data_IF_643563356441
#
_entry.id   IF_643563356441
#
_cell.length_a   1.000
_cell.length_b   1.000
_cell.length_c   1.000
_cell.angle_alpha   90.00
_cell.angle_beta   90.00
_cell.angle_gamma   90.00
#
_symmetry.space_group_name_H-M   'P 1'
#
loop_
_entity.id
_entity.type
_entity.pdbx_description
1 polymer ?
#
# COMPACT_ATOMS: atom_id res chain seq x y z
N UNK A 1 2.27 -4.79 25.23
CA UNK A 1 2.44 -3.52 24.70
C UNK A 1 1.80 -2.65 24.16
N UNK A 2 1.55 -1.14 24.14
CA UNK A 2 0.29 -0.86 23.81
C UNK A 2 -0.18 -1.08 22.69
N UNK A 3 -1.52 -1.04 22.47
CA UNK A 3 -1.93 -1.31 21.18
C UNK A 3 -2.31 0.14 20.58
N UNK A 4 -1.41 0.21 19.10
CA UNK A 4 -1.97 1.53 18.46
C UNK A 4 -2.24 1.25 17.10
N UNK A 5 -2.81 2.65 16.69
CA UNK A 5 -3.45 3.04 15.30
C UNK A 5 -2.25 2.18 14.40
N UNK A 6 -2.65 2.44 12.79
CA UNK A 6 -1.98 2.56 11.72
C UNK A 6 -1.39 3.75 11.44
N UNK A 7 -1.70 5.06 12.15
CA UNK A 7 -1.16 6.12 11.84
C UNK A 7 -0.33 6.36 13.07
N UNK A 8 -0.60 5.92 14.10
CA UNK A 8 0.28 5.92 15.31
C UNK A 8 1.83 4.74 14.93
N UNK A 9 1.31 3.92 14.04
CA UNK A 9 2.60 2.45 13.47
C UNK A 9 3.34 3.40 12.82
N UNK A 10 2.58 3.90 11.69
CA UNK A 10 3.73 5.04 10.95
C UNK A 10 4.60 6.14 11.48
N UNK A 11 3.62 6.87 12.50
CA UNK A 11 4.39 7.80 13.37
C UNK A 11 6.15 7.29 13.93
N UNK A 12 5.95 5.79 15.24
CA UNK A 12 7.03 5.43 15.57
C UNK A 12 7.54 4.60 14.17
N UNK A 13 7.33 4.16 13.47
CA UNK A 13 8.17 3.86 12.43
C UNK A 13 9.45 4.53 11.74
N UNK A 14 8.31 6.72 11.77
CA UNK A 14 9.30 7.41 11.07
C UNK A 14 10.57 7.80 12.68
N UNK A 15 9.73 7.67 13.43
CA UNK A 15 10.43 8.08 14.76
C UNK A 15 11.37 6.88 15.13
N UNK A 16 11.94 5.92 15.05
CA UNK A 16 12.79 4.69 14.89
C UNK A 16 13.53 5.02 13.94
N UNK A 17 12.78 5.00 12.64
CA UNK A 17 14.13 5.27 11.51
C UNK A 17 14.69 6.44 11.63
N UNK A 18 14.33 7.55 11.92
CA UNK A 18 15.06 8.68 12.60
C UNK A 18 16.43 9.00 13.32
N UNK A 19 15.82 7.99 14.61
CA UNK A 19 16.59 7.49 16.22
C UNK A 19 18.05 6.47 15.39
N UNK A 20 17.69 5.76 14.35
CA UNK A 20 18.63 4.87 14.04
C UNK A 20 19.49 5.07 13.45
N UNK A 21 19.07 6.15 12.08
CA UNK A 21 19.74 6.94 11.11
C UNK A 21 20.24 8.30 11.04
N UNK A 22 20.88 9.01 10.89
CA UNK A 22 21.26 10.36 11.23
C UNK A 22 20.39 11.12 9.61
N UNK A 23 20.95 9.96 8.39
CA UNK A 23 20.71 10.22 7.23
C UNK A 23 19.02 10.57 6.51
N UNK A 24 18.03 9.62 7.70
CA UNK A 24 16.64 9.48 7.29
C UNK A 24 16.18 11.19 7.50
N UNK A 25 15.47 11.65 6.95
CA UNK A 25 14.78 13.17 6.97
C UNK A 25 13.21 13.32 6.29
N UNK A 26 12.71 13.77 7.07
CA UNK A 26 10.75 13.69 6.94
C UNK A 26 10.92 15.19 5.87
N UNK A 27 10.01 14.93 5.15
CA UNK A 27 9.76 16.23 4.61
C UNK A 27 8.31 16.50 4.03
N UNK A 28 7.88 17.49 4.01
CA UNK A 28 6.12 17.71 3.19
C UNK A 28 5.88 19.00 3.60
N UNK A 29 4.58 19.48 3.34
CA UNK A 29 3.49 20.35 4.16
C UNK A 29 3.25 19.83 5.18
N UNK A 30 3.38 21.06 5.92
CA UNK A 30 3.12 21.06 7.95
C UNK A 30 3.04 19.22 8.51
N UNK A 31 4.45 19.00 7.96
CA UNK A 31 4.84 17.92 8.66
C UNK A 31 5.77 18.15 9.65
N UNK A 32 5.95 19.51 10.35
CA UNK A 32 6.58 20.14 11.19
C UNK A 32 5.78 20.29 12.60
N UNK A 33 5.47 21.52 11.74
CA UNK A 33 4.88 22.35 13.11
C UNK A 33 3.20 22.31 13.60
N UNK A 34 2.55 21.20 12.34
CA UNK A 34 1.63 21.04 12.75
C UNK A 34 1.37 19.08 12.65
N UNK A 35 2.48 18.60 13.01
CA UNK A 35 2.56 16.96 12.52
C UNK A 35 1.70 16.31 11.78
N UNK A 36 1.47 16.48 10.23
CA UNK A 36 0.84 16.38 9.15
C UNK A 36 -0.62 16.53 9.58
N UNK A 37 -1.28 16.24 8.15
CA UNK A 37 -2.48 16.75 8.28
C UNK A 37 -3.63 15.41 9.19
N UNK A 38 -2.74 14.17 9.46
CA UNK A 38 -3.55 13.05 9.60
C UNK A 38 -2.87 12.52 11.33
N UNK A 39 -1.71 13.93 11.71
CA UNK A 39 -0.57 13.22 12.87
C UNK A 39 0.10 12.19 12.51
N UNK A 40 0.64 11.75 11.18
CA UNK A 40 1.45 10.96 11.09
C UNK A 40 2.85 11.06 11.63
N UNK A 41 3.10 12.33 11.70
CA UNK A 41 4.39 13.58 12.12
C UNK A 41 4.57 13.83 13.44
N UNK A 42 3.58 14.08 14.59
CA UNK A 42 3.32 14.32 15.67
C UNK A 42 4.54 14.06 16.52
N UNK A 43 4.84 15.33 16.83
CA UNK A 43 6.07 15.16 17.90
C UNK A 43 7.52 14.78 17.41
N UNK A 44 7.38 14.89 15.79
CA UNK A 44 8.66 14.28 15.25
C UNK A 44 9.61 15.70 15.23
N UNK A 45 9.46 16.89 15.19
CA UNK A 45 10.05 18.04 15.12
C UNK A 45 10.45 18.65 16.55
N UNK A 46 9.79 18.30 17.19
CA UNK A 46 10.41 18.97 18.74
C UNK A 46 11.78 17.82 19.10
N UNK A 47 11.18 16.33 18.75
CA UNK A 47 12.46 15.37 19.21
C UNK A 47 13.73 15.77 18.27
N UNK A 48 13.80 15.68 16.91
CA UNK A 48 14.79 15.69 16.10
C UNK A 48 15.05 16.93 15.44
N UNK A 49 14.27 18.01 15.67
CA UNK A 49 14.73 19.41 15.05
C UNK A 49 13.96 19.77 13.95
N UNK A 50 14.64 21.11 13.11
CA UNK A 50 14.08 21.79 11.82
C UNK A 50 14.96 21.32 10.56
N UNK A 51 16.04 20.97 11.13
CA UNK A 51 17.28 19.76 9.90
C UNK A 51 16.75 19.04 9.80
N UNK A 52 16.19 17.70 10.25
CA UNK A 52 15.49 16.89 9.89
C UNK A 52 14.11 16.86 9.96
N UNK A 53 13.52 17.66 10.40
CA UNK A 53 11.91 17.62 9.96
C UNK A 53 11.44 18.70 9.23
N UNK A 54 11.35 19.01 7.91
CA UNK A 54 11.03 20.26 7.11
C UNK A 54 9.68 20.31 6.39
N UNK A 55 9.21 21.10 7.24
CA UNK A 55 8.37 21.57 6.43
C UNK A 55 8.44 22.92 4.77
N UNK A 56 7.34 22.37 3.63
CA UNK A 56 7.61 22.71 2.54
C UNK A 56 6.51 23.65 2.19
N UNK A 57 6.84 24.72 1.49
CA UNK A 57 6.07 24.94 0.50
C UNK A 57 5.17 23.82 -0.20
N UNK A 58 3.80 24.64 -0.23
CA UNK A 58 2.64 23.62 -1.06
C UNK A 58 2.93 23.72 -2.52
N UNK A 59 3.70 22.17 -2.59
CA UNK A 59 4.36 22.32 -3.82
C UNK A 59 5.05 20.52 -4.11
N UNK A 60 4.36 19.94 -4.74
CA UNK A 60 4.28 18.86 -4.52
C UNK A 60 5.27 18.17 -5.34
N UNK A 61 5.47 19.14 -6.62
CA UNK A 61 6.61 18.53 -7.43
C UNK A 61 7.92 18.75 -7.49
N UNK A 62 7.84 19.92 -6.28
CA UNK A 62 9.33 20.44 -5.62
C UNK A 62 9.48 19.59 -4.41
N UNK A 63 8.63 18.70 -3.86
CA UNK A 63 9.20 17.71 -2.89
C UNK A 63 9.61 16.86 -3.50
N UNK A 64 8.74 16.29 -4.53
CA UNK A 64 9.40 14.92 -4.95
C UNK A 64 10.86 15.20 -5.60
N UNK A 65 10.98 16.69 -6.55
CA UNK A 65 12.33 17.06 -7.08
C UNK A 65 13.44 17.10 -5.51
N UNK A 66 12.82 17.55 -4.95
CA UNK A 66 13.81 17.57 -3.67
C UNK A 66 14.32 16.61 -3.09
N UNK A 67 13.39 15.82 -2.82
CA UNK A 67 13.72 14.35 -2.39
C UNK A 67 14.80 13.40 -3.42
N UNK A 68 14.29 13.31 -4.47
CA UNK A 68 15.40 12.86 -5.45
C UNK A 68 17.21 13.56 -5.41
N UNK A 69 17.07 14.89 -5.44
CA UNK A 69 18.50 15.87 -4.88
C UNK A 69 18.96 15.21 -3.24
N UNK A 70 18.14 15.21 -2.13
CA UNK A 70 18.59 14.61 -1.21
C UNK A 70 18.89 13.22 -1.17
N UNK A 71 18.58 12.19 -1.59
CA UNK A 71 18.67 11.17 -1.57
C UNK A 71 20.25 10.66 -2.88
N UNK A 72 19.90 11.64 -3.84
CA UNK A 72 21.64 11.66 -4.67
C UNK A 72 22.91 12.19 -3.68
N UNK A 73 22.55 12.65 -2.59
CA UNK A 73 23.13 13.18 -1.98
C UNK A 73 23.93 12.44 -0.22
N UNK A 74 22.77 11.38 -0.82
CA UNK A 74 23.16 10.43 0.62
C UNK A 74 21.99 10.18 1.75
N UNK A 75 21.01 11.30 1.49
CA UNK A 75 20.21 11.62 2.36
C UNK A 75 19.18 10.07 2.44
N UNK A 76 18.00 10.06 3.47
CA UNK A 76 17.28 9.24 2.94
C UNK A 76 15.47 10.08 3.37
N UNK A 77 15.20 10.89 2.42
CA UNK A 77 14.10 11.66 1.96
C UNK A 77 13.18 10.96 2.34
N UNK A 78 12.30 10.42 3.74
CA UNK A 78 10.88 10.36 3.20
C UNK A 78 9.31 11.41 3.46
N UNK A 79 8.95 11.50 2.27
CA UNK A 79 8.74 12.88 1.92
C UNK A 79 6.91 12.47 2.18
N UNK A 80 5.71 13.38 2.81
CA UNK A 80 4.56 13.16 2.28
C UNK A 80 3.90 13.84 1.50
N UNK A 81 3.27 13.55 0.63
CA UNK A 81 2.11 14.24 0.33
C UNK A 81 0.98 13.75 0.77
N UNK A 82 0.02 14.59 1.53
CA UNK A 82 -1.29 15.30 2.02
C UNK A 82 -2.63 14.27 1.49
N UNK A 83 -2.34 13.99 0.46
CA UNK A 83 -3.70 13.33 -0.19
C UNK A 83 -3.09 12.54 -1.51
N UNK A 84 -3.62 11.42 -1.93
CA UNK A 84 -2.97 10.89 -3.50
C UNK A 84 -3.75 11.68 -4.48
N UNK A 85 -4.87 12.39 -4.41
CA UNK A 85 -5.26 13.09 -5.70
C UNK A 85 -4.18 14.44 -5.93
N UNK A 86 -3.15 14.93 -4.89
CA UNK A 86 -2.42 15.79 -5.23
C UNK A 86 -0.38 14.85 -5.58
N UNK A 87 -0.75 13.96 -5.25
CA UNK A 87 0.43 13.14 -6.00
C UNK A 87 0.63 13.44 -7.17
N UNK A 88 0.11 13.21 -8.09
CA UNK A 88 0.29 13.54 -9.59
C UNK A 88 1.28 14.06 -10.32
N UNK A 89 0.88 15.79 -9.34
CA UNK A 89 2.74 16.52 -9.64
C UNK A 89 4.20 15.92 -10.00
N UNK A 90 4.31 14.93 -8.37
CA UNK A 90 5.18 14.25 -8.09
C UNK A 90 5.66 12.60 -9.33
N UNK A 91 4.77 12.69 -10.18
CA UNK A 91 4.90 11.45 -11.38
C UNK A 91 6.08 11.99 -12.26
N UNK A 92 6.24 13.12 -12.57
CA UNK A 92 7.61 13.34 -13.28
C UNK A 92 8.81 13.44 -12.85
N UNK A 93 8.91 13.52 -11.36
CA UNK A 93 10.19 13.40 -10.29
C UNK A 93 10.18 12.02 -10.30
N UNK A 94 9.09 11.69 -9.86
CA UNK A 94 9.15 9.81 -9.53
C UNK A 94 9.64 9.08 -10.61
N UNK A 95 8.83 9.40 -11.87
CA UNK A 95 9.13 8.29 -13.45
C UNK A 95 10.41 8.56 -13.73
N UNK A 96 10.79 10.32 -14.22
CA UNK A 96 12.05 10.39 -15.16
C UNK A 96 13.05 10.59 -14.16
N UNK A 97 13.42 10.58 -12.92
CA UNK A 97 14.32 10.99 -11.75
C UNK A 97 14.65 9.80 -10.88
N UNK A 98 13.91 9.56 -10.02
CA UNK A 98 13.57 8.14 -9.11
C UNK A 98 13.80 7.25 -9.61
N UNK A 99 13.08 6.40 -10.33
CA UNK A 99 12.97 5.50 -10.60
C UNK A 99 14.24 4.94 -11.92
N UNK A 100 14.93 5.85 -12.32
CA UNK A 100 15.89 5.50 -13.07
C UNK A 100 17.81 6.48 -12.47
N UNK A 101 17.76 6.67 -11.53
CA UNK A 101 18.64 6.93 -10.65
C UNK A 101 19.88 6.35 -11.23
N UNK A 102 19.53 5.33 -10.56
CA UNK A 102 20.60 3.76 -10.64
C UNK A 102 21.28 3.39 -11.90
N UNK A 103 19.84 3.57 -12.93
CA UNK A 103 20.52 2.87 -14.40
C UNK A 103 21.33 3.83 -14.74
N UNK A 104 20.34 5.28 -14.43
CA UNK A 104 21.65 6.25 -15.53
C UNK A 104 23.27 6.43 -15.07
N UNK A 105 23.09 6.35 -13.54
CA UNK A 105 24.65 6.50 -12.89
C UNK A 105 25.47 5.42 -13.08
N UNK A 106 24.60 4.05 -13.68
CA UNK A 106 25.26 2.39 -14.12
C UNK A 106 26.13 2.25 -12.35
N UNK A 107 24.61 2.50 -11.57
CA UNK A 107 24.65 1.67 -10.28
C UNK A 107 25.86 3.16 -9.64
N UNK A 108 26.11 4.14 -9.78
CA UNK A 108 26.90 4.47 -8.76
C UNK A 108 26.30 5.62 -7.56
N UNK A 109 25.08 5.56 -7.97
CA UNK A 109 24.42 6.71 -6.57
C UNK A 109 22.62 5.90 -6.98
N UNK A 110 21.93 5.81 -6.04
CA UNK A 110 20.55 5.07 -5.45
C UNK A 110 19.93 6.46 -5.12
N UNK A 111 18.49 5.57 -5.08
CA UNK A 111 17.21 6.83 -4.61
C UNK A 111 16.75 6.12 -3.74
N UNK A 112 17.21 6.08 -2.30
CA UNK A 112 16.66 5.81 -0.79
C UNK A 112 15.65 6.75 -0.64
N UNK A 113 15.02 7.13 -1.18
CA UNK A 113 13.55 7.94 -0.97
C UNK A 113 12.11 7.39 -0.73
N UNK A 114 11.06 7.61 0.01
CA UNK A 114 10.51 6.60 0.49
C UNK A 114 8.83 8.56 0.09
N UNK A 115 8.07 8.46 -1.13
CA UNK A 115 7.09 9.11 -1.09
C UNK A 115 5.56 8.16 -0.28
N UNK A 116 5.05 8.99 0.89
CA UNK A 116 4.30 8.48 1.39
C UNK A 116 2.72 9.59 1.24
N UNK A 117 2.13 8.61 1.37
CA UNK A 117 0.88 9.52 0.73
C UNK A 117 -0.38 8.47 1.06
N UNK A 118 -1.50 9.10 2.57
CA UNK A 118 -2.93 8.78 2.13
C UNK A 118 -3.43 8.48 0.99
N UNK A 119 -4.24 7.27 0.83
CA UNK A 119 -4.68 6.94 -0.07
C UNK A 119 -5.80 5.78 0.37
N UNK A 120 -6.76 6.08 -0.40
CA UNK A 120 -8.21 5.43 -0.90
C UNK A 120 -9.61 5.60 -0.25
N UNK A 121 -10.04 5.34 0.05
CA UNK A 121 -11.49 5.86 0.03
C UNK A 121 -12.37 5.74 1.38
N UNK A 122 -13.30 5.78 1.70
CA UNK A 122 -14.55 5.44 2.84
C UNK A 122 -13.82 6.43 4.03
N UNK A 123 -13.71 7.83 3.84
CA UNK A 123 -13.33 8.68 4.49
C UNK A 123 -14.38 9.98 4.52
N UNK A 124 -15.43 9.56 3.67
CA UNK A 124 -16.37 10.34 3.03
C UNK A 124 -15.96 11.86 2.55
N UNK A 125 -14.63 11.67 2.01
CA UNK A 125 -14.08 13.12 1.39
C UNK A 125 -14.39 13.27 -0.12
N UNK A 126 -14.11 13.99 -0.97
CA UNK A 126 -13.96 14.35 -1.75
C UNK A 126 -13.35 13.69 -3.24
N UNK A 127 -13.45 13.78 -4.07
CA UNK A 127 -13.15 12.53 -5.23
C UNK A 127 -11.41 12.14 -5.25
N UNK A 128 -10.66 13.50 -5.26
CA UNK A 128 -9.35 13.82 -5.61
C UNK A 128 -8.27 13.49 -3.87
N UNK A 129 -9.34 13.24 -2.60
CA UNK A 129 -9.18 12.53 -1.39
C UNK A 129 -9.46 11.73 -1.37
N UNK A 130 -9.72 10.19 -2.73
CA UNK A 130 -10.26 8.98 -2.74
C UNK A 130 -9.98 8.08 -3.32
N UNK A 131 -9.07 8.54 -3.81
CA UNK A 131 -8.34 7.86 -5.44
C UNK A 131 -7.00 6.70 -4.92
N UNK A 132 -7.50 5.88 -5.52
CA UNK A 132 -6.48 4.79 -5.62
C UNK A 132 -5.68 4.47 -6.67
N UNK A 133 -4.52 5.30 -7.04
CA UNK A 133 -3.70 5.38 -8.21
C UNK A 133 -2.47 4.50 -7.97
N UNK A 134 -2.47 3.39 -7.57
CA UNK A 134 -1.25 2.80 -6.85
C UNK A 134 -0.65 1.82 -8.86
N UNK A 135 -2.05 1.20 -9.40
CA UNK A 135 -0.98 0.88 -11.12
C UNK A 135 -0.28 1.65 -11.90
N UNK A 136 -0.76 2.75 -11.68
CA UNK A 136 0.26 3.96 -12.14
C UNK A 136 1.56 3.98 -11.89
N UNK A 137 1.79 3.61 -10.10
CA UNK A 137 3.17 3.84 -9.72
C UNK A 137 3.77 1.93 -10.06
N UNK A 138 2.58 1.08 -10.32
CA UNK A 138 3.30 -0.62 -10.36
C UNK A 138 3.66 -0.83 -11.73
N UNK A 139 3.39 0.30 -12.66
CA UNK A 139 3.55 0.26 -14.00
C UNK A 139 5.02 0.79 -14.52
N UNK A 140 5.55 1.13 -13.50
CA UNK A 140 6.99 2.61 -13.57
C UNK A 140 7.54 1.50 -13.15
N UNK A 141 9.13 0.99 -13.71
CA UNK A 141 10.07 -0.04 -13.47
C UNK A 141 11.09 1.03 -12.77
N UNK A 142 11.76 0.36 -11.90
CA UNK A 142 12.55 0.97 -11.15
C UNK A 142 11.59 1.69 -9.60
N UNK A 143 9.92 1.87 -9.33
CA UNK A 143 9.67 1.95 -8.13
C UNK A 143 9.58 0.78 -7.76
N UNK A 144 9.08 0.65 -6.45
CA UNK A 144 8.47 0.26 -5.69
C UNK A 144 7.54 0.76 -4.73
N UNK A 145 6.51 0.05 -4.53
CA UNK A 145 5.06 0.13 -4.18
C UNK A 145 4.11 -0.70 -3.04
N UNK A 146 4.03 0.26 -1.82
CA UNK A 146 3.38 -0.54 -0.79
C UNK A 146 2.29 -0.13 -0.12
N UNK A 147 1.70 -1.27 -0.17
CA UNK A 147 0.23 -0.65 0.73
C UNK A 147 -0.23 -1.60 1.95
N UNK A 148 0.79 -0.90 3.33
CA UNK A 148 -0.01 -1.83 4.79
C UNK A 148 -1.59 -1.59 4.87
N UNK A 149 -1.92 -3.51 5.48
CA UNK A 149 -3.11 -3.46 6.02
C UNK A 149 -3.33 -3.41 7.37
N UNK A 150 -2.46 -2.57 8.14
CA UNK A 150 -2.60 -3.34 9.36
C UNK A 150 -1.01 -2.08 10.52
N UNK A 151 -1.38 -2.30 11.58
CA UNK A 151 -0.46 -1.35 12.22
C UNK A 151 1.21 -1.98 12.34
N UNK A 152 1.24 -3.43 12.74
CA UNK A 152 2.32 -3.98 12.19
C UNK A 152 2.82 -3.44 11.01
N UNK A 153 2.32 -4.11 10.25
CA UNK A 153 2.92 -4.27 8.45
C UNK A 153 2.90 -3.04 8.85
N UNK A 154 2.22 -1.63 8.73
CA UNK A 154 2.67 -0.49 8.53
C UNK A 154 3.97 -0.12 9.83
N UNK A 155 4.20 -0.40 10.41
CA UNK A 155 5.23 -0.17 11.23
C UNK A 155 6.92 -0.91 10.33
N UNK A 156 6.47 -2.07 10.31
CA UNK A 156 7.83 -2.87 9.44
C UNK A 156 8.04 -2.89 7.76
N UNK A 157 6.85 -2.72 7.34
CA UNK A 157 6.78 -1.99 6.09
C UNK A 157 7.77 -1.18 5.91
N UNK A 158 7.01 0.34 6.46
CA UNK A 158 7.56 1.28 6.05
C UNK A 158 9.26 1.16 6.78
N UNK A 159 9.65 0.91 7.96
CA UNK A 159 11.22 0.81 8.24
C UNK A 159 11.87 0.12 7.29
N UNK A 160 11.11 -0.73 6.41
CA UNK A 160 12.14 -2.17 4.98
C UNK A 160 11.95 -0.64 4.07
N UNK A 161 11.00 0.40 4.08
CA UNK A 161 11.02 1.25 2.54
C UNK A 161 12.28 1.93 3.04
N UNK A 162 12.29 2.46 4.12
CA UNK A 162 13.34 3.46 4.32
C UNK A 162 14.35 3.30 4.40
N UNK A 163 14.82 1.79 4.84
CA UNK A 163 16.15 1.38 4.68
C UNK A 163 16.49 0.95 2.88
N UNK A 164 15.42 0.67 2.14
CA UNK A 164 15.28 0.47 0.88
C UNK A 164 16.87 0.97 -0.03
N UNK A 165 17.62 0.95 -0.99
CA UNK A 165 18.12 1.50 -1.54
C UNK A 165 17.56 2.12 -2.93
N UNK A 166 16.22 1.56 -3.35
CA UNK A 166 15.57 2.13 -4.27
C UNK A 166 14.29 2.88 -3.98
N UNK A 167 13.52 3.60 -4.73
CA UNK A 167 12.54 4.46 -4.39
C UNK A 167 11.47 3.78 -4.16
N UNK A 168 10.78 3.89 -2.88
CA UNK A 168 9.32 3.45 -3.00
C UNK A 168 8.32 4.40 -2.42
N UNK A 169 6.94 4.12 -3.09
CA UNK A 169 5.51 4.67 -3.02
C UNK A 169 4.89 3.99 -2.03
N UNK A 170 4.82 4.50 -0.76
CA UNK A 170 4.15 3.84 0.33
C UNK A 170 2.89 4.21 0.72
N UNK A 171 1.61 3.65 0.31
CA UNK A 171 0.24 4.11 -0.23
C UNK A 171 -0.23 3.64 1.30
N UNK A 172 -0.31 4.60 2.12
CA UNK A 172 -1.45 4.75 3.18
C UNK A 172 -2.90 4.63 3.44
N UNK A 173 -3.39 3.63 3.44
CA UNK A 173 -5.17 3.37 3.54
C UNK A 173 -5.68 4.31 4.61
N UNK A 174 -6.14 5.57 4.11
CA UNK A 174 -6.44 6.57 5.23
C UNK A 174 -8.08 6.17 5.76
N UNK A 175 -8.47 5.14 5.20
CA UNK A 175 -9.99 4.12 6.13
C UNK A 175 -9.22 3.60 7.14
N UNK A 176 -7.77 2.90 7.56
CA UNK A 176 -7.29 2.17 8.25
C UNK A 176 -6.85 3.01 9.11
N UNK A 177 -6.34 4.21 9.35
CA UNK A 177 -5.33 5.01 9.99
C UNK A 177 -5.87 5.00 11.32
N UNK A 178 -7.28 5.19 11.53
CA UNK A 178 -7.97 4.49 13.06
C UNK A 178 -9.18 3.34 13.22
N UNK A 179 -8.95 2.50 12.43
CA UNK A 179 -9.99 1.77 12.40
C UNK A 179 -9.98 0.60 13.03
N UNK A 180 -8.78 0.18 13.32
CA UNK A 180 -8.01 -0.65 15.10
C UNK A 180 -7.01 -0.45 16.03
N UNK A 181 -6.62 -1.03 16.28
CA UNK A 181 -5.87 -1.09 16.95
C UNK A 181 -5.02 -2.20 16.91
N UNK A 182 -3.57 -2.46 17.66
CA UNK A 182 -3.10 -3.64 17.41
C UNK A 182 -1.78 -3.78 17.94
N UNK A 183 -1.43 -4.65 19.14
CA UNK A 183 0.11 -4.43 19.36
C UNK A 183 1.29 -4.39 18.68
N UNK A 184 1.63 -3.21 18.65
CA UNK A 184 3.28 -3.16 17.71
C UNK A 184 4.56 -2.59 18.44
N UNK A 185 5.43 -3.74 18.27
CA UNK A 185 6.79 -3.76 19.35
C UNK A 185 7.82 -2.66 18.71
N UNK A 186 8.52 -2.15 19.10
CA UNK A 186 9.18 -1.37 18.27
C UNK A 186 10.90 -1.56 18.63
N UNK A 187 10.93 -2.81 18.13
CA UNK A 187 12.10 -3.78 18.08
C UNK A 187 13.13 -3.11 16.71
N UNK A 188 12.20 -2.41 15.76
CA UNK A 188 13.34 -1.59 15.03
C UNK A 188 12.97 -3.07 13.59
N UNK A 189 12.37 -4.02 13.95
CA UNK A 189 12.36 -5.16 12.73
C UNK A 189 11.31 -4.78 11.55
N UNK A 190 12.41 -4.69 10.23
CA UNK A 190 11.65 -4.80 9.26
C UNK A 190 11.36 -6.04 8.79
N UNK A 191 9.87 -6.08 8.07
CA UNK A 191 9.47 -6.37 7.07
C UNK A 191 9.77 -6.69 5.98
N UNK A 192 9.91 -7.86 5.11
CA UNK A 192 9.79 -7.94 3.48
C UNK A 192 9.39 -7.35 2.46
N UNK A 193 10.19 -6.66 1.95
CA UNK A 193 9.04 -6.26 0.17
C UNK A 193 8.67 -6.84 -0.88
N UNK A 194 8.96 -8.39 -0.63
CA UNK A 194 8.74 -8.90 -1.83
C UNK A 194 8.00 -9.88 -1.40
N UNK A 195 7.13 -10.10 -0.30
CA UNK A 195 6.09 -11.04 0.32
C UNK A 195 4.79 -10.72 0.36
N UNK A 196 4.19 -11.54 -0.11
CA UNK A 196 2.77 -11.91 0.78
C UNK A 196 2.77 -12.27 1.91
N UNK A 197 1.27 -11.67 2.77
CA UNK A 197 0.82 -12.32 4.07
C UNK A 197 -0.27 -13.03 4.00
N UNK A 198 -0.26 -14.17 4.20
CA UNK A 198 -1.72 -14.59 4.56
C UNK A 198 -2.14 -14.78 5.79
N UNK A 199 -3.09 -13.88 6.11
CA UNK A 199 -4.12 -13.83 6.78
C UNK A 199 -4.68 -14.79 7.90
N UNK A 200 -4.88 -15.95 6.81
CA UNK A 200 -5.97 -16.58 7.25
C UNK A 200 -5.69 -18.11 6.09
N UNK A 201 -5.59 -19.31 6.60
CA UNK A 201 -5.15 -20.36 5.94
C UNK A 201 -6.66 -20.89 5.81
N UNK A 202 -6.14 -21.50 4.30
CA UNK A 202 -7.89 -22.34 3.55
C UNK A 202 -7.33 -22.87 2.69
N UNK A 203 -8.35 -24.17 2.28
CA UNK A 203 -8.03 -25.09 0.86
C UNK A 203 -9.02 -25.05 0.14
N UNK A 204 -10.10 -24.50 0.03
CA UNK A 204 -11.41 -24.02 -1.06
C UNK A 204 -11.38 -23.30 -2.11
N UNK A 205 -10.96 -22.15 -1.24
CA UNK A 205 -10.92 -20.51 -2.00
C UNK A 205 -9.48 -19.72 -2.08
N UNK A 206 -8.93 -19.51 -3.07
CA UNK A 206 -7.93 -17.99 -2.08
C UNK A 206 -8.90 -16.84 -2.46
N UNK A 207 -8.28 -15.71 -1.65
CA UNK A 207 -9.18 -14.40 -1.60
C UNK A 207 -8.06 -13.31 -1.69
N UNK A 208 -7.69 -12.76 -2.82
CA UNK A 208 -6.13 -11.97 -2.72
C UNK A 208 -6.79 -10.64 -2.72
N UNK A 209 -6.06 -9.99 -1.56
CA UNK A 209 -6.75 -8.48 -1.64
C UNK A 209 -5.42 -7.50 -0.79
N UNK A 210 -5.55 -6.30 -0.83
CA UNK A 210 -4.43 -5.67 -0.43
C UNK A 210 -4.86 -4.16 0.47
N UNK A 211 -4.45 -3.42 1.56
CA UNK A 211 -4.89 -2.31 1.79
C UNK A 211 -6.15 -2.33 2.92
N UNK A 212 -7.08 -1.34 2.08
CA UNK A 212 -8.34 -1.49 3.09
C UNK A 212 -9.42 -2.52 2.71
N UNK A 213 -9.13 -2.98 1.60
CA UNK A 213 -10.01 -4.54 1.14
C UNK A 213 -9.95 -5.43 2.04
N UNK A 214 -8.76 -5.45 2.81
CA UNK A 214 -8.47 -6.51 3.54
C UNK A 214 -9.99 -7.06 4.42
N UNK A 215 -10.49 -5.30 5.22
CA UNK A 215 -11.31 -5.65 6.12
C UNK A 215 -12.65 -6.15 5.22
N UNK A 216 -13.00 -6.28 4.46
CA UNK A 216 -14.62 -6.38 3.67
C UNK A 216 -14.00 -7.99 3.02
N UNK A 217 -12.52 -7.68 2.76
CA UNK A 217 -12.23 -10.06 2.28
C UNK A 217 -12.38 -10.16 3.84
N UNK A 218 -11.66 -10.09 4.66
CA UNK A 218 -12.13 -10.72 5.92
C UNK A 218 -13.25 -11.44 6.31
N UNK A 219 -14.36 -10.50 6.08
CA UNK A 219 -15.47 -10.64 6.70
C UNK A 219 -16.34 -11.38 6.01
N UNK A 220 -15.80 -11.68 4.29
CA UNK A 220 -16.03 -12.33 3.47
C UNK A 220 -15.89 -13.97 3.81
N UNK A 221 -14.92 -13.48 4.33
CA UNK A 221 -14.42 -15.23 4.52
C UNK A 221 -15.15 -16.08 5.52
N UNK A 222 -14.98 -14.93 6.40
CA UNK A 222 -16.43 -15.38 8.16
C UNK A 222 -17.35 -15.70 7.47
N UNK A 223 -17.91 -15.08 6.51
CA UNK A 223 -19.07 -16.04 6.11
C UNK A 223 -19.18 -16.98 4.97
N UNK A 224 -18.22 -17.41 4.42
CA UNK A 224 -17.92 -18.44 3.88
C UNK A 224 -17.38 -19.58 4.53
N UNK A 225 -16.90 -19.42 5.41
CA UNK A 225 -16.68 -20.53 6.61
C UNK A 225 -17.71 -21.26 7.23
N UNK A 226 -19.04 -20.29 7.74
CA UNK A 226 -20.07 -20.30 8.18
C UNK A 226 -20.79 -21.28 7.17
N UNK A 227 -21.01 -21.12 6.31
CA UNK A 227 -21.60 -21.77 5.10
C UNK A 227 -20.40 -23.13 4.67
N UNK A 228 -19.25 -23.33 5.75
CA UNK A 228 -19.17 -24.63 5.61
C UNK A 228 -17.59 -24.52 4.37
N UNK A 229 -17.01 -23.48 3.66
CA UNK A 229 -16.06 -23.45 2.73
C UNK A 229 -14.64 -22.88 3.42
N UNK A 230 -13.73 -23.52 3.29
CA UNK A 230 -12.02 -23.43 3.81
C UNK A 230 -11.35 -22.09 2.83
N UNK A 231 -11.78 -20.96 3.85
CA UNK A 231 -11.13 -19.55 2.77
C UNK A 231 -9.87 -19.36 3.54
N UNK A 232 -8.60 -19.03 2.13
CA UNK A 232 -7.25 -18.56 2.58
C UNK A 232 -7.96 -17.41 2.07
N UNK A 233 -7.12 -16.18 2.99
CA UNK A 233 -6.79 -14.99 2.28
C UNK A 233 -5.32 -14.38 2.52
N UNK A 234 -5.09 -14.01 1.15
CA UNK A 234 -3.95 -13.32 1.32
C UNK A 234 -3.62 -11.29 1.06
N UNK A 235 -2.52 -11.41 1.67
CA UNK A 235 -2.18 -9.91 2.35
C UNK A 235 -1.60 -9.36 0.70
N UNK A 236 -1.36 -9.04 -0.44
CA UNK A 236 -0.58 -8.73 -1.28
C UNK A 236 0.20 -7.74 -0.61
N UNK A 237 0.18 -6.73 0.13
CA UNK A 237 1.17 -5.50 0.79
C UNK A 237 1.41 -4.82 -0.07
N UNK A 238 2.73 -5.63 -0.58
CA UNK A 238 3.54 -5.30 -1.84
C UNK A 238 2.95 -5.31 -2.71
N UNK A 239 2.70 -4.21 -3.64
CA UNK A 239 2.55 -4.80 -5.17
C UNK A 239 3.32 -4.93 -6.45
N UNK A 240 4.58 -4.31 -5.94
CA UNK A 240 6.03 -4.16 -6.43
C UNK A 240 6.92 -4.03 -5.50
N UNK A 241 8.39 -4.81 -5.89
CA UNK A 241 7.56 -6.42 -6.69
C UNK A 241 6.30 -7.08 -6.10
N UNK A 242 5.98 -7.76 -6.87
CA UNK A 242 4.90 -8.62 -6.69
C UNK A 242 5.56 -10.17 -6.20
N UNK A 243 4.98 -10.39 -4.84
CA UNK A 243 4.99 -12.19 -4.83
C UNK A 243 3.92 -13.07 -5.69
N UNK A 244 4.94 -13.35 -6.58
CA UNK A 244 4.43 -14.19 -7.84
C UNK A 244 4.31 -15.50 -7.49
N UNK A 245 5.44 -16.14 -6.58
CA UNK A 245 5.39 -17.09 -6.07
C UNK A 245 4.68 -17.51 -4.95
N UNK A 246 4.49 -16.82 -4.06
CA UNK A 246 3.29 -17.36 -3.24
C UNK A 246 2.00 -17.42 -3.72
N UNK A 247 1.79 -16.05 -4.15
CA UNK A 247 0.71 -15.91 -4.59
C UNK A 247 -0.05 -17.42 -5.54
N UNK A 248 0.96 -17.92 -6.04
CA UNK A 248 0.47 -19.12 -7.03
C UNK A 248 0.42 -20.25 -6.53
N UNK A 249 1.12 -20.48 -5.02
CA UNK A 249 1.83 -21.48 -4.49
C UNK A 249 -0.22 -21.48 -3.31
N UNK A 250 -0.42 -20.64 -3.39
CA UNK A 250 -1.93 -19.89 -2.39
C UNK A 250 -2.84 -20.53 -3.45
N UNK A 251 -3.15 -20.24 -4.89
CA UNK A 251 -4.05 -20.14 -5.69
C UNK A 251 -4.05 -21.91 -5.99
N UNK A 252 -2.97 -22.28 -6.59
CA UNK A 252 -2.58 -23.58 -6.39
C UNK A 252 -2.86 -24.72 -5.94
N UNK A 253 -2.52 -24.50 -4.29
CA UNK A 253 -3.50 -25.16 -3.23
C UNK A 253 -4.95 -24.82 -3.40
N UNK A 254 -5.93 -24.20 -3.48
CA UNK A 254 -7.46 -23.76 -3.27
C UNK A 254 -7.84 -24.09 -4.82
N UNK A 255 -7.31 -23.88 -5.86
CA UNK A 255 -7.57 -23.98 -7.59
C UNK A 255 -9.10 -22.91 -7.51
N UNK A 256 -8.80 -22.19 -6.75
CA UNK A 256 -10.55 -21.36 -7.00
C UNK A 256 -9.44 -19.38 -6.77
N UNK A 257 -9.72 -18.62 -7.00
CA UNK A 257 -9.20 -17.55 -6.98
C UNK A 257 -10.45 -16.33 -7.03
N UNK A 258 -9.92 -15.40 -6.25
CA UNK A 258 -10.76 -14.09 -6.71
C UNK A 258 -9.95 -13.04 -5.93
N UNK A 259 -9.93 -12.00 -6.60
CA UNK A 259 -8.90 -10.22 -6.37
C UNK A 259 -10.01 -9.28 -5.86
N UNK A 260 -9.42 -8.87 -4.93
CA UNK A 260 -10.28 -7.90 -4.09
C UNK A 260 -9.38 -6.94 -4.04
N UNK A 261 -9.79 -5.43 -4.98
CA UNK A 261 -9.29 -4.36 -4.69
C UNK A 261 -10.36 -2.96 -5.06
N UNK A 262 -9.89 -1.85 -4.05
CA UNK A 262 -10.86 -0.64 -4.35
C UNK A 262 -10.48 0.48 -5.91
N UNK A 263 -9.21 0.18 -6.53
CA UNK A 263 -8.94 0.62 -7.62
C UNK A 263 -10.37 0.28 -8.46
N UNK A 264 -10.05 1.29 -9.60
CA UNK A 264 -10.95 0.56 -10.90
C UNK A 264 -10.66 -0.59 -11.62
N UNK A 265 -11.48 -1.00 -12.08
CA UNK A 265 -11.69 -2.33 -12.72
C UNK A 265 -10.38 -3.05 -13.67
N UNK A 266 -10.39 -1.70 -15.06
CA UNK A 266 -9.86 -1.29 -15.88
C UNK A 266 -8.58 -0.85 -15.72
N UNK A 267 -7.09 -1.80 -15.93
CA UNK A 267 -5.74 -1.57 -15.93
C UNK A 267 -5.56 -1.20 -14.25
N UNK A 268 -6.80 -2.07 -13.61
CA UNK A 268 -5.92 -2.03 -12.11
C UNK A 268 -5.35 -3.62 -11.88
N UNK A 269 -4.38 -3.17 -10.75
CA UNK A 269 -3.52 -4.43 -10.46
C UNK A 269 -3.91 -5.77 -10.61
N UNK A 270 -5.32 -6.03 -9.76
CA UNK A 270 -5.92 -7.25 -9.96
C UNK A 270 -5.37 -7.78 -11.35
N UNK A 271 -5.88 -7.07 -12.48
CA UNK A 271 -5.70 -7.65 -13.81
C UNK A 271 -4.24 -7.86 -14.03
N UNK A 272 -3.12 -7.50 -13.52
CA UNK A 272 -1.66 -8.23 -13.88
C UNK A 272 -1.75 -9.47 -12.73
N UNK A 273 -2.10 -9.39 -11.75
CA UNK A 273 -2.48 -10.57 -10.74
C UNK A 273 -3.00 -12.07 -11.42
N UNK A 274 -4.10 -11.54 -12.07
CA UNK A 274 -4.92 -12.11 -12.74
C UNK A 274 -4.23 -12.92 -13.29
N UNK A 275 -3.40 -12.11 -14.90
CA UNK A 275 -2.48 -12.47 -15.64
C UNK A 275 -1.11 -13.81 -15.42
N UNK A 276 -0.64 -12.81 -14.33
CA UNK A 276 0.28 -14.19 -13.69
C UNK A 276 0.03 -15.25 -13.13
N UNK A 277 -1.01 -15.23 -12.65
CA UNK A 277 -1.81 -16.82 -12.44
C UNK A 277 -1.98 -17.40 -13.59
N UNK A 278 -2.90 -16.92 -14.26
CA UNK A 278 -2.95 -17.42 -15.89
C UNK A 278 -1.75 -17.76 -16.67
N UNK A 279 -0.74 -17.54 -16.77
CA UNK A 279 0.60 -17.53 -17.47
C UNK A 279 1.12 -19.03 -16.41
N UNK A 280 1.33 -18.90 -15.31
CA UNK A 280 2.04 -20.17 -14.92
C UNK A 280 1.45 -21.08 -14.02
N UNK A 281 0.33 -20.94 -13.61
CA UNK A 281 -1.11 -22.07 -12.68
C UNK A 281 -1.63 -21.99 -13.23
N UNK A 282 -2.28 -22.03 -14.57
CA UNK A 282 -3.09 -22.08 -15.18
C UNK A 282 -3.88 -23.47 -15.10
N UNK A 283 -3.09 -24.66 -15.18
CA UNK A 283 -3.36 -26.13 -15.34
C UNK A 283 -4.33 -26.47 -13.64
N UNK A 284 -3.91 -25.95 -12.55
CA UNK A 284 -4.32 -25.36 -11.29
C UNK A 284 -5.51 -24.70 -10.98
N UNK A 285 -5.93 -24.15 -11.69
CA UNK A 285 -7.36 -23.47 -12.05
C UNK A 285 -8.54 -24.36 -12.15
N UNK A 286 -9.34 -24.19 -11.32
CA UNK A 286 -10.84 -25.04 -11.27
C UNK A 286 -11.69 -23.86 -11.96
N UNK A 287 -11.51 -22.84 -11.68
CA UNK A 287 -12.47 -21.69 -12.29
C UNK A 287 -11.79 -20.64 -13.07
N UNK A 288 -12.75 -19.70 -13.86
CA UNK A 288 -12.20 -18.55 -14.00
C UNK A 288 -11.60 -17.33 -13.11
N UNK A 289 -10.86 -17.16 -12.98
CA UNK A 289 -10.62 -16.00 -12.16
C UNK A 289 -11.23 -14.82 -12.05
N UNK A 290 -12.55 -14.52 -10.73
CA UNK A 290 -12.84 -12.81 -10.36
C UNK A 290 -12.49 -12.21 -10.00
N UNK A 291 -12.58 -10.85 -10.33
CA UNK A 291 -12.14 -9.83 -9.37
C UNK A 291 -13.41 -8.79 -9.40
N UNK A 292 -13.25 -8.59 -7.85
CA UNK A 292 -14.35 -7.50 -7.32
C UNK A 292 -12.98 -6.33 -7.12
N UNK A 293 -13.61 -5.25 -7.92
CA UNK A 293 -13.07 -4.01 -7.75
C UNK A 293 -13.80 -2.46 -7.58
N UNK A 294 -13.40 -1.72 -7.61
CA UNK A 294 -14.12 0.01 -7.98
C UNK A 294 -14.67 -0.18 -9.34
N UNK A 295 -15.57 0.82 -9.72
CA UNK A 295 -16.03 0.95 -10.90
C UNK A 295 -15.71 1.53 -11.83
N UNK A 296 -15.08 1.67 -13.24
CA UNK A 296 -14.75 2.22 -13.79
C UNK A 296 -15.15 3.71 -14.08
N UNK A 297 -15.49 4.47 -13.44
CA UNK A 297 -16.16 5.63 -13.12
C UNK A 297 -15.00 6.44 -12.25
N UNK A 298 -14.76 8.24 -12.02
CA UNK A 298 -14.42 8.86 -10.70
C UNK A 298 -14.97 8.34 -9.59
N UNK A 299 -14.42 8.41 -8.23
CA UNK A 299 -14.78 7.92 -7.56
C UNK A 299 -16.00 9.36 -6.90
N UNK A 300 -17.18 8.51 -6.95
CA UNK A 300 -18.25 9.53 -6.64
C UNK A 300 -18.43 10.36 -5.10
N UNK A 301 -19.21 11.24 -4.88
CA UNK A 301 -19.50 12.37 -3.40
C UNK A 301 -19.96 10.99 -2.98
N UNK A 302 -19.75 11.50 -1.10
CA UNK A 302 -19.92 10.68 0.09
C UNK A 302 -20.73 9.86 0.43
N UNK A 303 -21.70 10.34 -0.68
CA UNK A 303 -23.39 9.89 -0.63
C UNK A 303 -23.11 8.26 -1.02
N UNK A 304 -22.39 8.30 -2.28
CA UNK A 304 -22.35 7.14 -3.13
C UNK A 304 -21.30 6.33 -2.87
N UNK A 305 -20.39 6.70 -2.22
CA UNK A 305 -18.98 6.07 -1.68
C UNK A 305 -19.06 4.68 -1.60
N UNK A 306 -20.05 4.32 -0.58
CA UNK A 306 -20.05 3.19 -0.24
C UNK A 306 -20.76 2.07 -1.54
N UNK A 307 -21.26 2.80 -2.39
CA UNK A 307 -21.70 1.81 -3.99
C UNK A 307 -20.68 1.62 -4.62
N UNK A 308 -19.72 2.28 -4.48
CA UNK A 308 -18.57 2.11 -5.31
C UNK A 308 -17.21 0.98 -5.05
N UNK A 309 -17.28 0.87 -3.60
CA UNK A 309 -16.12 0.44 -3.17
C UNK A 309 -16.84 -0.89 -2.79
N UNK A 310 -15.83 -2.34 -3.48
CA UNK A 310 -16.15 -3.40 -3.01
C UNK A 310 -16.84 -4.15 -2.00
N UNK A 311 -17.81 -4.28 -1.67
CA UNK A 311 -18.80 -4.71 -0.55
C UNK A 311 -18.60 -6.20 -0.07
N UNK A 312 -18.48 -6.82 0.72
CA UNK A 312 -18.71 -7.56 1.43
C UNK A 312 -19.78 -8.62 0.48
N UNK A 313 -20.61 -8.31 -0.05
CA UNK A 313 -22.05 -9.15 -0.49
C UNK A 313 -20.71 -9.06 -2.02
N UNK A 314 -20.51 -8.22 -2.60
CA UNK A 314 -20.14 -8.54 -4.19
C UNK A 314 -18.91 -9.54 -4.09
N UNK A 315 -18.34 -9.61 -2.84
CA UNK A 315 -17.10 -10.42 -2.32
C UNK A 315 -17.90 -12.03 -2.34
N UNK A 316 -18.83 -11.83 -1.72
CA UNK A 316 -19.73 -13.40 -1.71
C UNK A 316 -20.31 -14.10 -3.09
N UNK A 317 -20.63 -12.75 -3.47
CA UNK A 317 -21.47 -13.40 -4.88
C UNK A 317 -20.35 -13.62 -5.53
N UNK A 318 -19.11 -12.94 -5.80
CA UNK A 318 -17.97 -13.50 -6.48
C UNK A 318 -17.46 -15.08 -6.52
N UNK A 319 -17.10 -15.50 -4.90
CA UNK A 319 -16.79 -16.49 -4.35
C UNK A 319 -17.72 -17.16 -4.82
N UNK A 320 -19.06 -17.61 -4.68
CA UNK A 320 -19.81 -18.59 -4.90
C UNK A 320 -19.91 -18.92 -6.51
N UNK A 321 -20.11 -17.72 -7.10
CA UNK A 321 -19.81 -18.09 -8.54
C UNK A 321 -18.66 -18.93 -8.86
N UNK A 322 -17.45 -18.50 -8.50
CA UNK A 322 -16.63 -18.96 -8.43
C UNK A 322 -16.16 -20.56 -7.89
N UNK A 323 -16.49 -21.03 -7.02
CA UNK A 323 -17.11 -22.53 -6.33
C UNK A 323 -17.74 -23.20 -7.01
N UNK A 324 -18.75 -22.38 -7.69
CA UNK A 324 -20.23 -23.36 -8.49
C UNK A 324 -19.86 -23.42 -9.99
N UNK A 325 -18.45 -22.97 -10.31
CA UNK A 325 -18.43 -23.15 -11.69
C UNK A 325 -18.24 -24.76 -12.21
N UNK A 326 -18.94 -25.23 -13.05
CA UNK A 326 -18.68 -26.35 -13.79
C UNK A 326 -17.92 -26.61 -15.11
#
# INVERSE_FOLDING_TARGET
MPEITLVQAVNLALARAMADDPSVLVVGEDVGAEGGVFRATEGLLDRFGADRVLDTPLAEGVIAGMSVGLAAQGFRPVSEIQFTGFIYPTIDQLVNHASRLRTRTRGRLTCPMVMRSPYGAGIRAVEHHSESPEAMFVHMPGLRVVIPSSPARAYGLLLAAIRDPDPVVFLEPTRLYRAAREEVEDDGAALPLDRCFVLREGNDITLVTWGAMTKETLAAAERLEADGVSVEVVDVATLKPLDSDGLLASVAKTGHCVIVHEAPLTGGVGAEIAARIAERGLVSLLAPIERVAGWDTVMPLPRLEQQYLPSEARILAAARRVLAYQ
#
